data_IF_668190715430
#
_entry.id   IF_668190715430
#
_cell.length_a   1.000
_cell.length_b   1.000
_cell.length_c   1.000
_cell.angle_alpha   90.00
_cell.angle_beta   90.00
_cell.angle_gamma   90.00
#
_symmetry.space_group_name_H-M   'P 1'
#
loop_
_entity.id
_entity.type
_entity.pdbx_description
1 polymer ?
#
# COMPACT_ATOMS: atom_id res chain seq x y z
N UNK A 1 -15.52 -13.43 -1.75
CA UNK A 1 -14.60 -12.88 -0.76
C UNK A 1 -13.64 -11.67 -1.50
N UNK A 2 -13.14 -10.68 -0.87
CA UNK A 2 -12.51 -9.44 -0.77
C UNK A 2 -10.98 -9.70 -0.66
N UNK A 3 -10.28 -9.07 -1.31
CA UNK A 3 -8.96 -9.60 -1.81
C UNK A 3 -8.34 -8.12 -1.80
N UNK A 4 -6.69 -7.85 -1.20
CA UNK A 4 -6.01 -6.18 -1.58
C UNK A 4 -4.54 -7.19 -1.54
N UNK A 5 -3.96 -6.62 -2.31
CA UNK A 5 -2.62 -6.75 -2.81
C UNK A 5 -1.96 -5.44 -2.25
N UNK A 6 -0.32 -6.00 -1.57
CA UNK A 6 0.03 -4.80 -0.47
C UNK A 6 1.59 -5.30 -0.64
N UNK A 7 2.44 -4.18 -0.46
CA UNK A 7 3.98 -5.03 0.14
C UNK A 7 3.83 -4.51 1.82
N UNK A 8 4.35 -5.52 2.54
CA UNK A 8 4.16 -5.08 3.42
C UNK A 8 5.91 -4.72 3.99
N UNK A 9 5.80 -3.61 4.89
CA UNK A 9 7.10 -2.42 5.25
C UNK A 9 7.14 -3.29 6.71
N UNK A 10 8.88 -4.32 6.69
CA UNK A 10 9.36 -5.17 7.49
C UNK A 10 10.67 -4.30 7.75
N UNK A 11 11.11 -4.65 8.65
CA UNK A 11 12.81 -3.46 9.55
C UNK A 11 12.34 -2.92 10.42
N UNK A 12 13.41 -1.77 10.19
CA UNK A 12 12.94 -0.70 10.77
C UNK A 12 12.00 0.27 10.39
N UNK A 13 11.68 0.59 9.46
CA UNK A 13 10.89 1.71 8.83
C UNK A 13 9.33 0.76 9.07
N UNK A 14 8.74 -0.30 9.09
CA UNK A 14 7.36 -1.03 9.19
C UNK A 14 7.57 -0.97 10.93
N UNK A 15 9.03 -1.18 12.11
CA UNK A 15 8.67 -1.16 13.34
C UNK A 15 8.12 0.42 13.58
N UNK A 16 8.87 1.54 13.12
CA UNK A 16 8.72 2.89 13.16
C UNK A 16 7.52 3.53 12.86
N UNK A 17 6.87 2.97 11.53
CA UNK A 17 5.26 3.08 11.68
C UNK A 17 4.37 2.37 12.53
N UNK A 18 4.95 1.18 12.72
CA UNK A 18 3.88 0.54 13.84
C UNK A 18 3.67 1.22 15.11
N UNK A 19 5.10 1.44 15.27
CA UNK A 19 5.11 2.57 16.78
C UNK A 19 4.39 3.92 16.63
N UNK A 20 4.55 4.25 15.51
CA UNK A 20 3.55 5.48 15.58
C UNK A 20 2.47 5.61 15.91
N UNK A 21 1.76 5.10 14.43
CA UNK A 21 0.47 4.46 14.37
C UNK A 21 0.04 4.18 16.04
N UNK A 22 0.47 3.40 16.84
CA UNK A 22 -0.04 3.17 18.28
C UNK A 22 0.24 4.44 19.21
N UNK A 23 1.15 5.08 19.31
CA UNK A 23 1.50 6.48 19.79
C UNK A 23 0.51 7.65 19.45
N UNK A 24 -0.06 7.70 18.20
CA UNK A 24 -1.32 8.63 17.86
C UNK A 24 -2.38 8.29 18.36
N UNK A 25 -2.56 6.27 18.10
CA UNK A 25 -4.18 5.75 19.08
C UNK A 25 -3.96 6.54 20.37
N UNK A 26 -3.15 6.41 20.93
CA UNK A 26 -2.70 6.17 22.62
C UNK A 26 -3.09 7.69 22.80
N UNK A 27 -2.34 8.84 21.94
CA UNK A 27 -2.67 10.52 22.76
C UNK A 27 -3.41 10.77 21.85
N UNK A 28 -3.93 10.78 21.32
CA UNK A 28 -4.90 11.45 20.31
C UNK A 28 -6.40 10.30 19.55
N UNK A 29 -6.13 9.49 20.08
CA UNK A 29 -7.06 8.59 19.72
C UNK A 29 -7.55 8.36 18.35
N UNK A 30 -6.83 8.63 17.82
CA UNK A 30 -7.12 8.53 15.94
C UNK A 30 -6.70 7.31 15.65
N UNK A 31 -7.59 6.76 14.97
CA UNK A 31 -6.94 5.34 14.33
C UNK A 31 -6.80 5.29 13.31
N UNK A 32 -6.01 4.14 12.56
CA UNK A 32 -5.69 3.54 11.52
C UNK A 32 -6.21 2.25 11.17
N UNK A 33 -5.31 1.95 10.22
CA UNK A 33 -5.69 0.07 10.01
C UNK A 33 -5.06 -0.52 10.53
N UNK A 34 -5.87 -1.76 11.04
CA UNK A 34 -5.31 -2.82 11.82
C UNK A 34 -4.14 -3.71 11.20
N UNK A 35 -3.97 -3.30 9.62
CA UNK A 35 -2.51 -4.09 9.48
C UNK A 35 -1.28 -3.76 9.52
N UNK A 36 -0.27 -4.92 9.86
CA UNK A 36 0.67 -4.23 9.68
C UNK A 36 0.86 -3.11 8.57
N UNK A 37 2.37 -2.11 8.60
CA UNK A 37 2.42 -1.72 8.15
C UNK A 37 2.52 -2.18 6.50
N UNK A 38 2.32 -1.65 5.54
CA UNK A 38 2.09 -1.76 4.29
C UNK A 38 2.12 -0.31 3.54
N UNK A 39 2.17 -0.55 1.82
CA UNK A 39 1.56 0.40 0.53
C UNK A 39 0.82 -0.72 0.15
N UNK A 40 -0.46 0.21 -0.60
CA UNK A 40 -0.82 -1.10 -1.39
C UNK A 40 -0.37 -0.74 -2.86
N UNK A 41 -0.73 -2.06 -3.44
CA UNK A 41 -0.44 -2.24 -4.83
C UNK A 41 -1.37 -2.42 -5.96
N UNK A 42 -2.44 -2.97 -5.41
CA UNK A 42 -3.69 -3.24 -6.04
C UNK A 42 -4.78 -3.07 -4.58
N UNK A 43 -6.01 -1.83 -4.79
CA UNK A 43 -7.22 -1.86 -3.94
C UNK A 43 -7.81 -2.83 -4.23
N UNK A 44 -8.98 -2.77 -3.29
CA UNK A 44 -9.52 -4.06 -3.02
C UNK A 44 -10.51 -4.06 -4.60
N UNK A 45 -10.75 -5.80 -4.35
CA UNK A 45 -11.51 -6.02 -5.69
C UNK A 45 -11.78 -7.49 -4.99
N UNK A 46 -13.21 -7.85 -6.05
CA UNK A 46 -14.19 -9.78 -5.57
C UNK A 46 -13.29 -10.34 -6.33
N UNK A 47 -12.70 -11.39 -6.02
CA UNK A 47 -12.85 -12.38 -6.40
C UNK A 47 -13.06 -14.06 -5.45
N UNK A 48 -13.97 -14.88 -6.35
CA UNK A 48 -14.26 -16.20 -5.63
C UNK A 48 -13.10 -17.36 -5.76
N UNK A 49 -12.43 -17.36 -6.65
CA UNK A 49 -11.86 -18.41 -7.01
C UNK A 49 -10.74 -17.55 -7.13
N UNK A 50 -9.44 -17.78 -6.26
CA UNK A 50 -8.13 -16.92 -6.02
C UNK A 50 -7.32 -18.10 -6.94
N UNK A 51 -7.63 -18.96 -7.66
CA UNK A 51 -6.28 -20.05 -8.01
C UNK A 51 -5.56 -19.55 -8.95
N UNK A 52 -6.28 -18.85 -10.22
CA UNK A 52 -5.34 -18.21 -11.54
C UNK A 52 -5.15 -16.53 -10.74
N UNK A 53 -5.26 -15.92 -10.13
CA UNK A 53 -4.34 -15.03 -9.18
C UNK A 53 -3.52 -15.69 -8.62
N UNK A 54 -3.09 -16.05 -8.12
CA UNK A 54 -2.41 -17.37 -7.35
C UNK A 54 -0.96 -17.69 -8.04
N UNK A 55 -1.29 -18.30 -9.05
CA UNK A 55 -0.79 -18.77 -10.27
C UNK A 55 0.10 -17.46 -11.08
N UNK A 56 -0.64 -16.63 -11.49
CA UNK A 56 0.37 -15.50 -12.10
C UNK A 56 0.88 -14.71 -11.26
N UNK A 57 0.54 -14.55 -9.82
CA UNK A 57 1.76 -13.85 -9.14
C UNK A 57 3.28 -14.91 -8.86
N UNK A 58 2.78 -16.09 -8.53
CA UNK A 58 4.20 -17.31 -8.43
C UNK A 58 4.79 -16.95 -9.52
N UNK A 59 4.40 -17.51 -10.46
CA UNK A 59 4.72 -16.96 -11.65
C UNK A 59 5.93 -15.20 -11.93
N UNK A 60 5.38 -14.25 -11.93
CA UNK A 60 5.66 -12.95 -11.97
C UNK A 60 6.59 -12.78 -10.25
N UNK A 61 6.24 -13.36 -9.40
CA UNK A 61 8.09 -13.11 -8.88
C UNK A 61 8.66 -14.33 -9.12
N UNK A 62 9.01 -15.38 -9.91
CA UNK A 62 9.89 -16.03 -10.37
C UNK A 62 10.55 -15.81 -11.36
N UNK A 63 10.15 -14.22 -12.44
CA UNK A 63 10.49 -13.52 -13.38
C UNK A 63 10.83 -11.98 -12.96
N UNK A 64 10.99 -11.91 -11.24
CA UNK A 64 11.15 -10.97 -11.39
C UNK A 64 12.55 -10.75 -10.10
N UNK A 65 13.62 -9.85 -9.84
CA UNK A 65 14.06 -9.75 -8.75
C UNK A 65 13.95 -8.83 -7.71
N UNK A 66 14.59 -8.90 -6.73
CA UNK A 66 14.33 -8.03 -5.27
C UNK A 66 14.85 -6.67 -6.08
N UNK A 67 14.18 -5.53 -5.58
CA UNK A 67 14.38 -4.13 -5.65
C UNK A 67 14.01 -2.96 -4.70
N UNK A 68 14.79 -1.83 -4.43
CA UNK A 68 14.81 -1.14 -3.39
C UNK A 68 13.85 -0.32 -3.33
N UNK A 69 13.15 0.46 -2.17
CA UNK A 69 12.56 1.53 -1.76
C UNK A 69 12.75 2.29 -1.05
N UNK A 70 12.78 3.62 -0.79
CA UNK A 70 12.95 4.44 0.64
C UNK A 70 11.69 4.92 1.44
N UNK A 71 11.61 4.62 2.72
CA UNK A 71 10.43 5.78 3.12
C UNK A 71 10.90 7.20 3.66
N UNK A 72 10.68 8.28 3.09
CA UNK A 72 11.25 9.75 3.05
C UNK A 72 10.26 10.88 3.03
N UNK A 73 9.94 11.33 4.61
CA UNK A 73 8.54 12.19 4.75
C UNK A 73 7.53 11.86 4.68
N UNK A 74 6.84 12.66 5.19
CA UNK A 74 5.42 12.66 5.24
C UNK A 74 4.61 13.42 4.55
N UNK A 75 3.15 12.99 4.09
CA UNK A 75 2.04 14.05 3.37
C UNK A 75 1.27 13.72 3.88
N UNK A 76 0.22 14.18 3.30
CA UNK A 76 -1.38 13.78 3.60
C UNK A 76 -2.91 14.12 1.92
N UNK A 77 -3.36 13.55 1.68
CA UNK A 77 -4.59 13.70 0.80
C UNK A 77 -5.72 13.85 1.73
N UNK A 78 -5.86 15.17 1.14
CA UNK A 78 -6.97 16.01 1.24
C UNK A 78 -7.21 16.26 2.73
N UNK A 79 -6.53 16.60 3.99
CA UNK A 79 -6.74 16.55 5.15
C UNK A 79 -7.56 14.74 6.03
N UNK A 80 -7.55 13.75 4.62
CA UNK A 80 -8.32 13.07 5.51
C UNK A 80 -7.00 11.81 5.56
N UNK A 81 -5.86 11.89 5.52
CA UNK A 81 -5.28 10.68 5.44
C UNK A 81 -3.33 11.20 5.79
N UNK A 82 -2.85 10.74 6.79
CA UNK A 82 -1.40 11.02 6.69
C UNK A 82 -0.84 9.79 6.51
N UNK A 83 0.26 10.15 5.71
CA UNK A 83 1.42 8.95 5.20
C UNK A 83 2.69 9.11 5.44
N UNK A 84 3.29 7.90 5.07
CA UNK A 84 4.66 8.36 4.69
C UNK A 84 4.77 7.67 3.56
N UNK A 85 5.90 8.67 2.91
CA UNK A 85 6.17 8.98 1.45
C UNK A 85 7.01 7.38 1.10
N UNK A 86 6.45 6.79 -0.10
CA UNK A 86 7.70 5.57 -0.49
C UNK A 86 8.23 6.07 -1.76
N UNK A 87 9.69 5.70 -2.01
CA UNK A 87 10.39 6.55 -3.28
C UNK A 87 10.83 5.08 -3.49
N UNK A 88 10.67 4.86 -5.03
CA UNK A 88 10.62 3.69 -5.47
C UNK A 88 11.64 3.78 -6.04
N UNK A 89 12.87 2.87 -6.21
CA UNK A 89 13.67 2.72 -7.40
C UNK A 89 13.11 2.81 -9.16
N UNK A 90 13.88 3.28 -9.90
CA UNK A 90 14.09 2.88 -10.51
C UNK A 90 13.31 1.55 -11.34
N UNK A 91 13.82 0.26 -11.00
CA UNK A 91 13.68 -1.00 -11.32
C UNK A 91 12.52 -1.46 -10.33
N UNK A 92 11.91 -0.97 -9.05
CA UNK A 92 10.81 -1.04 -8.11
C UNK A 92 9.53 -0.66 -9.19
N UNK A 93 9.49 0.93 -9.73
CA UNK A 93 8.56 1.14 -10.18
C UNK A 93 8.40 0.69 -11.59
N UNK A 94 9.28 0.10 -12.62
CA UNK A 94 9.16 -0.59 -13.39
C UNK A 94 8.93 -2.15 -13.34
N UNK A 95 9.00 -2.90 -12.32
CA UNK A 95 8.09 -3.99 -11.66
C UNK A 95 6.75 -3.93 -11.34
N UNK A 96 6.89 -2.76 -10.82
CA UNK A 96 5.34 -2.54 -10.23
C UNK A 96 4.43 -2.54 -11.64
N UNK A 97 5.32 -1.69 -12.58
CA UNK A 97 3.90 -1.71 -13.89
C UNK A 97 3.99 -2.50 -14.51
N UNK A 98 4.96 -3.69 -14.66
CA UNK A 98 4.49 -4.78 -14.99
C UNK A 98 3.74 -6.04 -14.07
N UNK A 99 3.80 -5.56 -12.69
CA UNK A 99 2.90 -6.48 -12.00
C UNK A 99 0.96 -5.65 -12.18
N UNK A 100 1.07 -4.40 -13.05
CA UNK A 100 -0.40 -4.28 -13.17
C UNK A 100 -0.60 -4.54 -14.23
N UNK A 101 0.62 -4.52 -15.25
CA UNK A 101 0.26 -5.22 -16.97
C UNK A 101 -0.03 -6.79 -17.13
N UNK A 102 0.55 -7.75 -16.15
CA UNK A 102 -0.04 -8.23 -15.72
C UNK A 102 -1.72 -8.63 -14.83
N UNK A 103 -1.60 -8.07 -13.74
CA UNK A 103 -3.27 -8.24 -13.67
C UNK A 103 -4.23 -7.21 -14.23
N UNK A 104 -3.70 -6.47 -14.98
CA UNK A 104 -4.72 -6.09 -15.93
C UNK A 104 -5.50 -6.88 -16.88
N UNK A 105 -4.41 -8.32 -17.27
CA UNK A 105 -5.09 -9.02 -18.23
C UNK A 105 -5.55 -10.08 -17.34
N UNK A 106 -5.96 -10.64 -16.22
CA UNK A 106 -6.91 -11.22 -15.33
C UNK A 106 -8.39 -10.65 -15.47
N UNK A 107 -9.18 -10.93 -16.38
CA UNK A 107 -10.78 -10.72 -16.59
C UNK A 107 -11.61 -10.30 -15.63
N UNK A 108 -11.32 -10.66 -14.24
CA UNK A 108 -12.02 -10.15 -13.03
C UNK A 108 -11.85 -9.82 -12.18
N UNK A 109 -10.46 -9.01 -12.36
CA UNK A 109 -9.75 -8.01 -11.43
C UNK A 109 -10.59 -6.69 -12.31
N UNK A 110 -11.16 -6.00 -11.41
CA UNK A 110 -11.31 -4.67 -11.69
C UNK A 110 -10.44 -3.65 -11.30
N UNK A 111 -9.88 -2.59 -12.28
CA UNK A 111 -9.04 -1.13 -11.64
C UNK A 111 -10.20 -0.15 -11.32
N UNK A 112 -9.58 0.42 -10.11
CA UNK A 112 -10.07 1.59 -10.09
C UNK A 112 -9.22 2.35 -10.26
N UNK A 113 -9.83 4.40 -10.34
CA UNK A 113 -8.57 5.41 -10.43
C UNK A 113 -7.84 5.26 -9.68
N UNK A 114 -7.73 4.86 -8.76
CA UNK A 114 -6.12 4.92 -8.27
C UNK A 114 -5.72 3.74 -8.07
N UNK A 115 -5.90 2.42 -8.85
CA UNK A 115 -5.13 1.78 -9.60
C UNK A 115 -4.09 2.38 -10.83
N UNK A 116 -3.25 1.75 -11.21
CA UNK A 116 -2.52 1.74 -12.28
C UNK A 116 -0.89 2.36 -11.88
N UNK A 117 0.12 2.95 -13.12
CA UNK A 117 0.76 3.52 -13.10
C UNK A 117 1.43 4.50 -12.66
N UNK A 118 0.00 5.83 -12.68
CA UNK A 118 0.82 6.85 -11.71
C UNK A 118 -0.13 6.74 -10.23
N UNK A 119 0.59 5.39 -10.12
CA UNK A 119 0.36 5.57 -8.24
C UNK A 119 0.90 6.40 -7.29
N UNK A 120 0.54 6.58 -6.31
CA UNK A 120 1.50 7.48 -5.32
C UNK A 120 1.83 6.39 -4.35
N UNK A 121 2.66 5.63 -3.69
CA UNK A 121 2.99 4.95 -3.24
C UNK A 121 2.90 5.54 -1.46
N UNK A 122 1.86 5.09 -0.86
CA UNK A 122 2.17 5.27 0.87
C UNK A 122 2.03 4.49 1.59
N UNK A 123 2.44 4.61 2.75
CA UNK A 123 2.13 3.87 4.44
C UNK A 123 1.36 4.72 5.20
N UNK A 124 0.55 3.98 5.57
CA UNK A 124 -0.85 5.04 5.79
C UNK A 124 -0.26 5.39 7.86
N UNK A 125 -0.25 6.39 8.16
CA UNK A 125 0.03 6.64 9.67
C UNK A 125 -1.32 7.21 10.07
N UNK A 126 -2.48 7.52 9.40
CA UNK A 126 -3.85 7.97 10.49
C UNK A 126 -4.33 7.97 9.43
N UNK A 127 -5.89 7.62 9.45
CA UNK A 127 -6.60 7.68 8.01
C UNK A 127 -8.21 7.73 8.48
N UNK A 128 -8.36 7.40 9.48
CA UNK A 128 -10.18 7.54 10.29
C UNK A 128 -10.34 8.36 10.65
N UNK A 129 -11.41 9.46 9.99
CA UNK A 129 -12.11 10.51 11.26
C UNK A 129 -10.64 11.42 11.52
N UNK A 130 -9.88 11.74 10.66
CA UNK A 130 -9.19 12.53 11.52
C UNK A 130 -9.09 14.20 10.61
N UNK A 131 -10.01 14.27 9.76
CA UNK A 131 -10.25 15.43 9.47
C UNK A 131 -10.24 16.84 10.19
N UNK A 132 -10.90 16.89 11.20
CA UNK A 132 -11.36 17.51 12.71
C UNK A 132 -9.68 17.30 13.38
N UNK A 133 -9.69 16.73 13.28
CA UNK A 133 -7.91 16.73 14.36
C UNK A 133 -6.79 17.02 13.28
N UNK A 134 -6.60 17.06 12.06
CA UNK A 134 -5.46 17.01 11.35
C UNK A 134 -4.31 18.01 11.74
N UNK A 135 -4.75 19.02 12.26
CA UNK A 135 -3.67 19.69 12.87
C UNK A 135 -2.83 19.41 13.93
N UNK A 136 -3.43 18.31 14.90
CA UNK A 136 -2.30 18.11 16.00
C UNK A 136 -2.13 16.58 15.04
N UNK A 137 -1.62 16.16 14.22
CA UNK A 137 -0.94 15.33 13.53
C UNK A 137 0.05 15.70 12.93
#
# INVERSE_FOLDING_TARGET
LRYVIVSVVKGDGGKFNNELRKDIFENLSVKSSKLPAHFTIKSPFECEDISILDKELTEFTNLHSVSNYKLNGYDSFDNRVIFMKVIMSNKGKKIHDDLIDTLSSIPYIKFDEKDGKNKIFHVTVSSKKIKNRFNEL
#
